data_IF_648175064406
#
_entry.id   IF_648175064406
#
_cell.length_a   1.000
_cell.length_b   1.000
_cell.length_c   1.000
_cell.angle_alpha   90.00
_cell.angle_beta   90.00
_cell.angle_gamma   90.00
#
_symmetry.space_group_name_H-M   'P 1'
#
loop_
_entity.id
_entity.type
_entity.pdbx_description
1 polymer ?
#
# COMPACT_ATOMS: atom_id res chain seq x y z
N UNK A 1 14.79 -7.60 14.24
CA UNK A 1 13.62 -6.89 13.58
C UNK A 1 12.02 -7.64 13.51
N UNK A 2 11.53 -6.56 13.64
CA UNK A 2 10.22 -6.48 13.81
C UNK A 2 9.21 -6.86 12.37
N UNK A 3 8.52 -7.71 12.61
CA UNK A 3 7.61 -8.59 11.57
C UNK A 3 6.06 -8.35 11.85
N UNK A 4 5.02 -7.51 10.52
CA UNK A 4 3.41 -7.57 10.94
C UNK A 4 2.85 -7.68 10.05
N UNK A 5 2.06 -8.66 10.97
CA UNK A 5 0.45 -9.93 9.95
C UNK A 5 -0.28 -9.24 10.24
N UNK A 6 -1.21 -8.74 9.55
CA UNK A 6 -2.70 -8.97 9.49
C UNK A 6 -3.44 -10.18 9.15
N UNK A 7 -4.25 -10.58 9.52
CA UNK A 7 -5.27 -11.98 9.60
C UNK A 7 -6.40 -12.03 9.75
N UNK A 8 -7.24 -12.84 9.48
CA UNK A 8 -8.57 -13.25 10.31
C UNK A 8 -8.42 -14.12 11.09
N UNK A 9 -8.89 -13.47 12.27
CA UNK A 9 -8.53 -14.26 13.82
C UNK A 9 -9.76 -15.14 14.09
N UNK A 10 -10.62 -15.81 12.90
CA UNK A 10 -10.85 -17.19 12.88
C UNK A 10 -10.03 -17.90 12.17
N UNK A 11 -9.02 -18.01 11.92
CA UNK A 11 -7.68 -18.92 12.06
C UNK A 11 -6.59 -18.46 12.15
N UNK A 12 -5.92 -19.80 12.80
CA UNK A 12 -4.68 -19.27 13.93
C UNK A 12 -3.73 -17.92 13.04
N UNK A 13 -3.59 -17.04 13.31
CA UNK A 13 -2.84 -16.00 12.71
C UNK A 13 -1.63 -16.11 12.51
N UNK A 14 -0.58 -16.91 13.30
CA UNK A 14 0.79 -17.06 12.98
C UNK A 14 0.99 -18.40 12.41
N UNK A 15 0.34 -19.09 11.40
CA UNK A 15 0.43 -20.27 10.61
C UNK A 15 0.33 -20.00 9.31
N UNK A 16 1.66 -21.37 8.86
CA UNK A 16 1.35 -21.25 7.35
C UNK A 16 0.58 -21.62 6.08
N UNK A 17 -0.78 -22.33 7.31
CA UNK A 17 -1.96 -22.89 6.40
C UNK A 17 -2.15 -22.20 5.24
N UNK A 18 -2.88 -21.18 5.75
CA UNK A 18 -3.24 -20.31 4.74
C UNK A 18 -2.75 -20.36 3.32
N UNK A 19 -1.53 -20.03 3.04
CA UNK A 19 -0.47 -19.99 2.24
C UNK A 19 -0.58 -21.44 1.43
N UNK A 20 -0.55 -22.66 2.31
CA UNK A 20 -0.47 -23.78 1.82
C UNK A 20 -1.11 -24.18 1.57
N UNK A 21 -2.44 -24.16 1.48
CA UNK A 21 -3.86 -24.64 0.97
C UNK A 21 -4.39 -23.50 -0.36
N UNK A 22 -3.92 -22.60 -0.35
CA UNK A 22 -4.42 -21.61 -1.51
C UNK A 22 -2.79 -21.67 -2.38
N UNK A 23 -2.26 -21.39 -2.27
CA UNK A 23 -0.55 -20.56 -2.63
C UNK A 23 -0.61 -19.03 -2.47
N UNK A 24 0.43 -18.35 -2.85
CA UNK A 24 0.83 -17.36 -2.42
C UNK A 24 1.65 -16.69 -3.63
N UNK A 25 2.25 -15.46 -3.75
CA UNK A 25 3.00 -14.89 -4.65
C UNK A 25 4.30 -15.71 -4.65
N UNK A 26 4.92 -16.47 -3.65
CA UNK A 26 6.26 -16.41 -3.61
C UNK A 26 6.28 -18.15 -2.83
N UNK A 27 4.61 -18.86 -2.94
CA UNK A 27 4.68 -19.95 -2.77
C UNK A 27 3.77 -21.15 -3.24
N UNK A 28 4.34 -22.35 -3.59
CA UNK A 28 2.54 -22.93 -4.43
C UNK A 28 1.79 -23.62 -3.24
N UNK A 29 0.68 -24.14 -3.81
CA UNK A 29 0.03 -24.97 -2.70
C UNK A 29 0.69 -25.97 -2.55
N UNK A 30 0.35 -26.38 -0.80
CA UNK A 30 1.28 -27.97 -0.34
C UNK A 30 2.07 -27.03 0.33
N UNK A 31 2.63 -25.71 0.17
CA UNK A 31 3.88 -25.42 0.72
C UNK A 31 3.41 -24.49 1.80
N UNK A 32 4.03 -24.60 3.41
CA UNK A 32 3.30 -23.54 4.52
C UNK A 32 4.00 -22.39 4.07
N UNK A 33 3.71 -21.33 4.32
CA UNK A 33 4.64 -19.81 4.41
C UNK A 33 3.56 -18.66 5.15
N UNK A 34 4.52 -18.28 6.14
CA UNK A 34 3.49 -17.16 6.40
C UNK A 34 3.99 -16.06 6.09
N UNK A 35 3.26 -15.01 5.70
CA UNK A 35 3.91 -13.92 4.84
C UNK A 35 3.04 -12.39 5.83
N UNK A 36 4.21 -11.52 6.11
CA UNK A 36 4.09 -10.26 7.03
C UNK A 36 4.47 -9.78 6.02
N UNK A 37 4.84 -7.99 6.53
CA UNK A 37 5.43 -7.04 6.17
C UNK A 37 6.15 -6.48 6.89
N UNK A 38 7.88 -6.01 6.33
CA UNK A 38 8.43 -5.08 7.38
C UNK A 38 7.92 -3.79 8.46
N UNK A 39 6.41 -3.26 7.56
CA UNK A 39 6.05 -2.40 8.26
C UNK A 39 4.42 -2.63 8.20
N UNK A 40 3.62 -1.98 9.62
CA UNK A 40 2.78 -2.11 9.51
C UNK A 40 1.31 -1.60 8.64
N UNK A 41 1.62 -0.52 7.95
CA UNK A 41 1.55 -0.21 7.28
C UNK A 41 1.18 -0.60 5.67
N UNK A 42 2.95 -1.57 5.73
CA UNK A 42 2.77 -2.52 4.41
C UNK A 42 1.38 -3.73 4.60
N UNK A 43 1.70 -4.23 5.83
CA UNK A 43 0.75 -5.11 6.12
C UNK A 43 -1.20 -4.82 5.77
N UNK A 44 -1.41 -3.56 6.20
CA UNK A 44 -2.54 -3.04 5.72
C UNK A 44 -2.31 -2.92 4.19
N UNK A 45 -1.78 -2.69 3.16
CA UNK A 45 -2.11 -2.37 1.72
C UNK A 45 -1.59 -3.77 1.11
N UNK A 46 -1.49 -4.65 1.78
CA UNK A 46 -1.15 -6.07 1.36
C UNK A 46 -3.04 -6.41 1.17
N UNK A 47 -3.96 -6.42 2.36
CA UNK A 47 -4.37 -6.68 3.09
C UNK A 47 -5.75 -5.79 1.50
N UNK A 48 -5.60 -4.70 1.72
CA UNK A 48 -6.57 -3.44 1.08
C UNK A 48 -6.73 -4.17 -0.41
N UNK A 49 -5.74 -4.49 -1.05
CA UNK A 49 -5.59 -4.76 -2.17
C UNK A 49 -6.31 -5.98 -2.47
N UNK A 50 -6.26 -6.83 -1.66
CA UNK A 50 -6.57 -8.40 -1.55
C UNK A 50 -8.10 -8.50 -0.81
N UNK A 51 -8.83 -7.75 -0.32
CA UNK A 51 -10.11 -7.10 0.19
C UNK A 51 -11.11 -6.86 -0.40
N UNK A 52 -11.08 -6.89 -1.67
CA UNK A 52 -11.78 -6.52 -2.52
C UNK A 52 -13.34 -5.60 -2.35
N UNK A 53 -13.01 -3.92 -2.92
CA UNK A 53 -13.50 -2.89 -2.01
C UNK A 53 -15.42 -3.54 -1.72
N UNK A 54 -15.38 -2.90 -0.50
CA UNK A 54 -17.25 -3.38 -0.10
C UNK A 54 -17.48 -3.43 1.51
N UNK A 55 -16.55 -3.96 2.48
CA UNK A 55 -16.49 -4.56 3.75
C UNK A 55 -15.34 -4.43 4.50
N UNK A 56 -15.39 -3.28 5.57
CA UNK A 56 -14.67 -3.43 6.45
C UNK A 56 -14.40 -4.55 7.19
N UNK A 57 -13.39 -5.61 7.35
CA UNK A 57 -13.05 -6.59 7.64
C UNK A 57 -13.03 -6.29 9.63
N UNK A 58 -13.97 -6.84 10.43
CA UNK A 58 -14.46 -6.64 11.50
C UNK A 58 -13.39 -7.29 12.55
N UNK A 59 -13.10 -8.91 11.65
CA UNK A 59 -12.34 -9.81 12.45
C UNK A 59 -10.91 -9.45 12.01
N UNK A 60 -10.11 -8.89 11.97
CA UNK A 60 -8.93 -8.74 11.70
C UNK A 60 -8.31 -8.58 13.24
N UNK A 61 -7.24 -9.27 12.58
CA UNK A 61 -6.49 -8.76 14.12
C UNK A 61 -4.89 -9.10 13.77
N UNK A 62 -3.63 -8.05 14.10
CA UNK A 62 -2.54 -7.54 13.76
C UNK A 62 -1.88 -8.39 14.32
N UNK A 63 -0.71 -9.14 14.31
CA UNK A 63 0.62 -9.60 15.30
C UNK A 63 1.80 -9.00 14.85
N UNK A 64 2.91 -8.63 15.85
CA UNK A 64 4.15 -8.58 15.76
C UNK A 64 4.90 -9.52 16.29
N UNK A 65 5.95 -9.83 14.99
CA UNK A 65 6.67 -11.45 15.45
C UNK A 65 8.11 -10.66 15.56
N UNK A 66 8.60 -10.87 16.47
CA UNK A 66 9.76 -10.15 16.70
C UNK A 66 11.15 -11.38 16.97
N UNK A 67 11.88 -11.12 15.27
CA UNK A 67 12.95 -11.79 14.87
C UNK A 67 14.04 -11.54 16.27
N UNK A 68 15.09 -12.42 16.52
CA UNK A 68 15.98 -12.35 17.29
C UNK A 68 17.25 -12.13 16.23
N UNK A 69 18.38 -11.40 16.70
CA UNK A 69 19.33 -11.66 16.32
C UNK A 69 20.29 -13.00 15.82
N UNK A 70 20.83 -13.16 14.49
CA UNK A 70 21.38 -14.16 14.74
C UNK A 70 20.85 -15.70 14.14
N UNK A 71 19.58 -15.20 13.77
CA UNK A 71 18.99 -16.04 12.48
C UNK A 71 19.16 -15.72 11.34
N UNK A 72 19.17 -17.01 10.40
CA UNK A 72 19.23 -16.65 9.27
C UNK A 72 18.56 -16.40 8.24
N UNK A 73 18.91 -14.56 7.58
CA UNK A 73 18.10 -14.08 7.25
C UNK A 73 18.37 -13.77 5.64
N UNK A 74 17.57 -13.94 4.70
CA UNK A 74 17.93 -13.71 2.87
C UNK A 74 17.34 -12.83 2.64
N UNK A 75 17.52 -11.86 1.87
CA UNK A 75 16.78 -10.12 1.28
C UNK A 75 17.35 -10.32 -0.12
N UNK A 76 16.22 -9.95 -0.59
CA UNK A 76 16.36 -10.16 -2.06
C UNK A 76 15.55 -8.22 -2.63
N UNK A 77 16.06 -7.97 -3.98
CA UNK A 77 15.95 -6.82 -4.17
C UNK A 77 15.07 -7.06 -5.80
N UNK A 78 14.29 -5.91 -6.08
CA UNK A 78 13.87 -6.09 -7.65
C UNK A 78 15.02 -6.65 -8.72
N UNK A 79 15.98 -6.45 -8.55
CA UNK A 79 17.34 -6.73 -9.40
C UNK A 79 17.81 -8.25 -9.31
N UNK A 80 17.71 -8.84 -7.77
CA UNK A 80 18.03 -9.85 -7.43
C UNK A 80 17.15 -11.21 -7.91
N UNK A 81 15.79 -10.48 -7.34
CA UNK A 81 14.79 -11.54 -8.61
C UNK A 81 14.73 -11.70 -9.44
N UNK A 82 14.37 -12.91 -9.73
CA UNK A 82 13.91 -13.56 -11.56
C UNK A 82 13.09 -12.70 -11.92
N UNK A 83 13.51 -11.88 -13.50
CA UNK A 83 12.88 -11.47 -14.26
C UNK A 83 11.24 -11.53 -14.10
N UNK A 84 10.22 -10.76 -14.18
CA UNK A 84 9.02 -11.07 -13.99
C UNK A 84 8.25 -11.44 -12.69
N UNK A 85 9.19 -11.41 -11.66
CA UNK A 85 8.49 -12.27 -10.36
C UNK A 85 7.61 -11.00 -10.34
N UNK A 86 6.95 -9.71 -10.46
CA UNK A 86 6.09 -9.09 -10.23
C UNK A 86 5.16 -9.10 -11.44
N UNK A 87 4.63 -9.79 -12.17
CA UNK A 87 3.68 -10.10 -13.37
C UNK A 87 2.92 -10.06 -12.71
N UNK A 88 1.58 -10.45 -13.70
CA UNK A 88 0.28 -10.68 -13.42
C UNK A 88 -0.11 -12.35 -12.54
N UNK A 89 1.37 -13.24 -13.79
CA UNK A 89 1.12 -14.25 -13.10
C UNK A 89 2.16 -14.68 -12.08
N UNK A 90 1.64 -15.41 -11.30
CA UNK A 90 2.97 -15.81 -9.82
C UNK A 90 3.94 -16.93 -9.77
N UNK A 91 3.96 -17.57 -11.03
CA UNK A 91 4.92 -18.77 -11.17
C UNK A 91 6.16 -18.58 -11.40
N UNK A 92 6.83 -16.97 -11.52
CA UNK A 92 8.42 -17.39 -11.66
C UNK A 92 8.69 -17.18 -10.09
N UNK A 93 7.47 -15.94 -9.33
CA UNK A 93 8.01 -16.12 -8.05
C UNK A 93 8.06 -17.13 -7.17
N UNK A 94 6.71 -17.97 -7.37
CA UNK A 94 6.67 -18.90 -6.77
C UNK A 94 7.92 -20.10 -7.09
N UNK A 95 8.11 -19.92 -8.06
CA UNK A 95 9.26 -21.23 -8.34
C UNK A 95 10.83 -21.05 -7.68
N UNK A 96 10.97 -19.07 -7.49
CA UNK A 96 11.60 -18.78 -6.45
C UNK A 96 11.62 -18.90 -5.07
N UNK A 97 10.76 -18.74 -4.49
CA UNK A 97 10.43 -18.86 -3.51
C UNK A 97 10.00 -20.28 -3.24
N UNK A 98 9.61 -21.44 -3.76
CA UNK A 98 9.74 -23.17 -4.09
C UNK A 98 11.15 -23.84 -3.35
N UNK A 99 11.69 -22.91 -4.50
CA UNK A 99 13.34 -23.81 -4.48
C UNK A 99 13.96 -22.78 -2.61
N UNK A 100 13.58 -21.83 -2.69
CA UNK A 100 13.96 -21.41 -0.87
C UNK A 100 13.28 -22.24 0.29
N UNK A 101 11.79 -22.47 -0.23
CA UNK A 101 11.03 -23.28 0.79
C UNK A 101 12.24 -24.58 1.28
N UNK A 102 12.64 -25.31 0.10
CA UNK A 102 13.22 -26.92 -0.34
C UNK A 102 14.44 -26.76 0.60
N UNK A 103 15.37 -25.91 -0.25
CA UNK A 103 16.42 -25.29 0.13
C UNK A 103 16.81 -25.48 1.96
N UNK A 104 15.52 -24.38 2.38
CA UNK A 104 15.48 -24.74 3.95
C UNK A 104 16.67 -23.45 4.12
N UNK A 105 16.79 -22.54 3.43
CA UNK A 105 18.33 -21.74 2.97
C UNK A 105 18.32 -20.83 4.39
N UNK A 106 17.28 -20.03 4.95
CA UNK A 106 17.07 -19.18 5.92
C UNK A 106 16.03 -19.10 6.70
N UNK A 107 15.71 -18.73 7.73
CA UNK A 107 13.97 -18.81 8.47
C UNK A 107 13.48 -17.74 7.96
N UNK A 108 14.06 -16.35 7.22
CA UNK A 108 13.36 -15.33 6.96
C UNK A 108 13.75 -15.07 5.57
N UNK A 109 12.88 -14.87 4.63
CA UNK A 109 13.53 -14.13 3.16
C UNK A 109 12.21 -13.18 3.12
N UNK A 110 12.93 -11.45 2.91
CA UNK A 110 12.43 -10.13 2.44
C UNK A 110 12.68 -10.02 1.05
N UNK A 111 11.35 -9.63 0.79
CA UNK A 111 11.30 -9.47 -0.78
C UNK A 111 10.51 -8.28 -1.36
N UNK A 112 10.79 -7.40 -2.07
CA UNK A 112 10.46 -6.15 -2.34
C UNK A 112 8.69 -6.34 -2.23
N UNK A 113 7.43 -5.31 -1.46
CA UNK A 113 5.95 -5.73 -2.36
C UNK A 113 6.01 -5.18 -3.72
N UNK A 114 5.04 -6.20 -4.07
CA UNK A 114 4.00 -5.90 -5.58
C UNK A 114 3.68 -4.02 -5.44
N UNK A 115 2.65 -4.24 -4.36
CA UNK A 115 1.83 -3.62 -4.34
C UNK A 115 2.33 -1.65 -3.61
N UNK A 116 3.38 -2.11 -3.42
CA UNK A 116 4.35 -0.57 -2.16
C UNK A 116 5.77 -1.16 -2.91
N UNK A 117 6.38 -0.41 -3.97
CA UNK A 117 7.83 -0.67 -4.34
C UNK A 117 8.74 -0.30 -3.39
N UNK A 118 8.31 0.54 -2.50
CA UNK A 118 9.11 1.17 -1.56
C UNK A 118 8.72 0.26 -0.25
N UNK A 119 8.35 -0.48 -0.12
CA UNK A 119 7.86 -1.53 1.26
C UNK A 119 8.31 -2.97 0.91
N UNK A 120 8.69 -3.83 1.66
CA UNK A 120 8.90 -5.23 2.23
C UNK A 120 8.61 -6.11 3.02
N UNK A 121 7.80 -7.17 1.62
CA UNK A 121 7.21 -8.21 2.64
C UNK A 121 7.99 -9.08 3.24
N UNK A 122 7.73 -10.07 3.89
CA UNK A 122 8.53 -10.52 5.08
C UNK A 122 7.74 -12.41 4.78
N UNK A 123 8.72 -13.46 4.34
CA UNK A 123 8.05 -14.50 4.35
C UNK A 123 8.94 -15.55 4.65
N UNK A 124 8.36 -15.77 6.39
CA UNK A 124 8.69 -16.71 7.48
C UNK A 124 8.31 -18.53 6.95
N UNK A 125 9.82 -19.13 6.74
CA UNK A 125 9.68 -20.18 6.53
C UNK A 125 9.36 -21.49 8.34
N UNK A 126 7.92 -21.73 8.10
CA UNK A 126 7.35 -22.53 9.46
C UNK A 126 8.65 -23.76 9.81
N UNK A 127 9.03 -24.54 8.76
CA UNK A 127 9.98 -25.51 8.81
C UNK A 127 11.40 -25.39 9.12
N UNK A 128 12.05 -24.27 9.25
CA UNK A 128 13.16 -23.80 9.52
C UNK A 128 13.08 -23.97 10.90
N UNK A 129 14.21 -24.81 11.56
CA UNK A 129 14.58 -25.02 12.92
C UNK A 129 14.66 -23.80 13.94
N UNK A 130 15.52 -22.39 13.12
CA UNK A 130 15.14 -21.17 14.20
C UNK A 130 13.68 -20.77 13.78
N UNK A 131 12.74 -21.20 13.04
CA UNK A 131 11.36 -20.39 13.33
C UNK A 131 10.62 -20.00 14.62
N UNK A 132 10.98 -21.66 15.64
CA UNK A 132 10.46 -21.26 16.55
C UNK A 132 11.54 -20.11 18.01
N UNK A 133 12.62 -19.63 17.40
CA UNK A 133 13.11 -18.68 17.79
C UNK A 133 12.31 -17.34 17.66
N UNK A 134 11.58 -17.40 16.91
CA UNK A 134 10.36 -16.00 16.45
C UNK A 134 9.67 -15.96 17.88
N UNK A 135 9.68 -14.60 18.24
CA UNK A 135 8.27 -14.36 19.64
C UNK A 135 6.98 -13.61 18.83
N UNK A 136 5.96 -13.93 19.15
CA UNK A 136 5.11 -13.03 18.55
C UNK A 136 4.31 -12.72 19.61
N UNK A 137 3.38 -11.82 19.39
CA UNK A 137 2.85 -10.99 20.65
C UNK A 137 1.45 -11.68 20.13
N UNK A 138 0.31 -11.16 21.28
CA UNK A 138 -0.83 -11.43 21.41
C UNK A 138 -1.61 -10.58 19.86
N UNK A 139 -2.46 -11.37 19.74
CA UNK A 139 -3.13 -10.48 18.92
C UNK A 139 -4.30 -9.12 19.18
N UNK A 140 -3.60 -8.43 18.19
CA UNK A 140 -4.65 -7.62 18.95
C UNK A 140 -5.95 -6.91 17.71
N UNK A 141 -6.51 -6.37 18.05
CA UNK A 141 -7.61 -5.83 16.64
C UNK A 141 -7.33 -4.81 15.73
N UNK A 142 -7.68 -5.09 14.72
CA UNK A 142 -7.32 -3.73 13.92
C UNK A 142 -8.08 -2.90 13.85
N UNK A 143 -7.71 -1.41 14.22
CA UNK A 143 -8.72 -0.24 13.42
C UNK A 143 -9.13 0.15 11.95
N UNK A 144 -9.47 -0.34 11.10
CA UNK A 144 -9.77 0.07 9.90
C UNK A 144 -10.38 1.76 10.32
N UNK A 145 -9.82 2.64 9.26
CA UNK A 145 -10.69 3.78 8.56
C UNK A 145 -11.40 3.46 7.67
N UNK A 146 -12.67 3.85 7.63
CA UNK A 146 -13.68 3.28 7.29
C UNK A 146 -13.47 3.81 5.48
N UNK A 147 -13.12 4.96 5.07
CA UNK A 147 -12.67 5.98 4.49
C UNK A 147 -12.34 4.96 3.08
N UNK A 148 -11.32 4.19 4.03
CA UNK A 148 -10.31 2.99 2.85
C UNK A 148 -11.51 2.22 2.26
N UNK A 149 -12.59 2.34 2.47
CA UNK A 149 -13.75 1.14 1.88
C UNK A 149 -15.16 1.58 1.35
N UNK A 150 -14.58 3.02 1.28
CA UNK A 150 -16.16 3.68 0.73
C UNK A 150 -15.81 3.63 -0.60
N UNK A 151 -16.72 3.38 -1.83
CA UNK A 151 -16.96 3.45 -2.79
C UNK A 151 -17.91 4.99 -2.93
N UNK A 152 -16.96 6.16 -3.89
CA UNK A 152 -17.54 7.36 -4.12
C UNK A 152 -18.49 7.28 -4.94
N UNK A 153 -20.19 7.56 -4.09
CA UNK A 153 -21.11 7.57 -4.77
C UNK A 153 -21.06 8.96 -6.02
N UNK A 154 -20.95 8.14 -7.59
CA UNK A 154 -21.15 9.26 -8.34
C UNK A 154 -22.22 9.75 -7.75
N UNK A 155 -22.07 11.49 -8.11
CA UNK A 155 -23.09 12.45 -7.80
C UNK A 155 -23.47 13.44 -6.52
N UNK A 156 -22.30 13.27 -5.23
CA UNK A 156 -21.93 14.20 -4.21
C UNK A 156 -21.06 15.21 -4.85
N UNK A 157 -20.38 15.17 -5.54
CA UNK A 157 -20.01 16.96 -5.86
C UNK A 157 -20.88 17.73 -6.48
N UNK A 158 -22.01 17.63 -7.28
CA UNK A 158 -23.09 18.64 -7.74
C UNK A 158 -24.01 19.57 -6.90
N UNK A 159 -23.66 19.20 -5.44
CA UNK A 159 -24.97 19.67 -4.31
C UNK A 159 -23.74 20.88 -3.59
N UNK A 160 -22.43 21.43 -3.56
CA UNK A 160 -21.80 21.69 -2.97
C UNK A 160 -21.48 23.26 -3.88
N UNK A 161 -22.11 23.24 -4.81
CA UNK A 161 -21.74 24.55 -5.90
C UNK A 161 -23.09 25.33 -6.00
N UNK A 162 -24.46 25.31 -5.42
CA UNK A 162 -25.51 25.94 -5.19
C UNK A 162 -25.94 27.00 -4.10
N UNK A 163 -24.97 26.71 -3.08
CA UNK A 163 -25.54 27.88 -2.16
C UNK A 163 -24.08 29.14 -2.23
N UNK A 164 -23.90 29.36 -3.50
CA UNK A 164 -22.98 30.83 -3.68
C UNK A 164 -23.45 32.04 -4.29
N UNK A 165 -24.60 32.42 -4.20
CA UNK A 165 -25.30 33.48 -5.07
C UNK A 165 -26.45 33.76 -3.97
N UNK A 166 -26.06 35.20 -3.32
CA UNK A 166 -26.87 35.60 -2.59
C UNK A 166 -25.47 36.97 -1.83
N UNK A 167 -25.65 38.25 -2.23
CA UNK A 167 -26.60 39.05 -2.69
C UNK A 167 -25.79 40.04 -3.09
N UNK A 168 -25.72 41.19 -4.05
CA UNK A 168 -25.29 42.47 -4.20
C UNK A 168 -26.40 43.48 -3.73
N UNK A 169 -26.28 44.35 -3.15
CA UNK A 169 -26.94 46.03 -2.39
C UNK A 169 -26.78 46.81 -4.06
N UNK A 170 -27.80 47.45 -4.23
CA UNK A 170 -28.03 48.19 -5.08
C UNK A 170 -27.54 49.54 -4.42
N UNK A 171 -27.06 50.34 -5.30
CA UNK A 171 -27.29 52.27 -4.55
C UNK A 171 -27.07 52.97 -5.80
N UNK A 172 -27.64 54.12 -5.43
CA UNK A 172 -27.80 55.30 -6.61
C UNK A 172 -27.07 56.39 -6.41
N UNK A 173 -26.89 57.05 -7.46
CA UNK A 173 -26.65 58.38 -7.82
C UNK A 173 -25.02 59.66 -6.92
N UNK A 174 -25.14 60.07 -7.97
CA UNK A 174 -24.82 60.75 -8.94
C UNK A 174 -23.59 61.86 -9.39
N UNK A 175 -23.55 62.67 -10.92
CA UNK A 175 -23.07 63.43 -11.12
C UNK A 175 -21.74 64.48 -10.88
N UNK A 176 -21.40 64.73 -12.38
CA UNK A 176 -19.99 65.38 -12.13
C UNK A 176 -18.97 65.14 -13.11
N UNK A 177 -19.03 65.27 -13.95
CA UNK A 177 -17.76 65.95 -15.27
C UNK A 177 -16.33 66.32 -15.51
N UNK A 178 -16.22 66.66 -16.31
CA UNK A 178 -14.63 65.86 -16.74
C UNK A 178 -13.40 66.66 -17.19
N UNK A 179 -12.18 66.18 -17.07
CA UNK A 179 -11.22 66.75 -17.88
C UNK A 179 -10.26 65.82 -18.74
N UNK A 180 -9.69 66.92 -19.77
CA UNK A 180 -9.26 66.27 -21.01
C UNK A 180 -7.57 66.69 -21.04
N UNK A 181 -7.12 65.76 -21.96
CA UNK A 181 -5.40 65.99 -22.07
C UNK A 181 -4.91 64.96 -22.48
N UNK A 182 -5.08 64.39 -24.02
CA UNK A 182 -3.95 64.39 -25.19
C UNK A 182 -2.69 64.19 -24.38
N UNK A 183 -2.21 62.78 -24.74
CA UNK A 183 -1.66 62.32 -26.42
C UNK A 183 0.18 62.71 -26.12
N UNK A 184 1.11 61.90 -27.29
CA UNK A 184 0.90 60.72 -27.67
C UNK A 184 2.31 60.09 -27.46
N UNK A 185 2.47 59.60 -28.35
CA UNK A 185 3.76 58.87 -28.95
C UNK A 185 4.79 57.88 -28.15
N UNK A 186 5.63 56.68 -28.35
CA UNK A 186 5.56 56.41 -29.68
C UNK A 186 6.41 55.12 -29.55
N UNK A 187 6.08 53.95 -30.63
CA UNK A 187 7.22 52.92 -30.98
C UNK A 187 7.69 51.75 -30.27
N UNK A 188 6.88 50.65 -30.48
CA UNK A 188 7.60 49.20 -30.64
C UNK A 188 8.57 49.17 -31.44
N UNK A 189 9.77 48.42 -31.51
CA UNK A 189 9.50 47.17 -31.68
C UNK A 189 9.97 46.00 -30.99
N UNK A 190 9.20 44.58 -31.14
CA UNK A 190 9.32 42.92 -30.43
C UNK A 190 10.85 42.92 -31.67
N UNK A 191 11.43 41.29 -31.80
CA UNK A 191 11.28 40.16 -30.35
C UNK A 191 13.52 39.62 -30.70
N UNK A 192 12.91 38.37 -29.56
CA UNK A 192 13.73 37.46 -30.44
C UNK A 192 14.39 35.87 -29.36
N UNK A 193 13.81 35.15 -29.27
CA UNK A 193 14.25 33.65 -28.86
C UNK A 193 15.21 32.87 -27.63
N UNK A 194 14.62 32.49 -26.72
CA UNK A 194 14.36 31.44 -27.07
C UNK A 194 16.06 30.73 -27.22
N UNK A 195 16.32 29.80 -26.12
CA UNK A 195 17.06 28.46 -25.98
C UNK A 195 16.26 27.83 -24.60
#
# INVERSE_FOLDING_TARGET
MRIFRIADRRHPVWSGTGAMLVGGRFNSPGRPVIYGALTFAGAMLEVLVHARIGKVPKTHVWIEAQVPDGVPIERQTAQTLPEGWDGPSPEIAREFGNRWLEECRSVILIVPSVVARAESNVLVNPAHPDAAKIVVSEPQSVVWDERLFLVPVEGSAAKAERHSTLSAPSTHSPDSLPRRGENPATAVPRPFLSS
#
